data_IF_770936174797
#
_entry.id   IF_770936174797
#
_cell.length_a   1.000
_cell.length_b   1.000
_cell.length_c   1.000
_cell.angle_alpha   90.00
_cell.angle_beta   90.00
_cell.angle_gamma   90.00
#
_symmetry.space_group_name_H-M   'P 1'
#
loop_
_entity.id
_entity.type
_entity.pdbx_description
1 polymer ?
#
# COMPACT_ATOMS: atom_id res chain seq x y z
N UNK A 1 4.03 -10.57 -19.25
CA UNK A 1 5.59 -10.47 -18.08
C UNK A 1 4.80 -11.03 -17.33
N UNK A 2 6.18 -11.65 -16.57
CA UNK A 2 5.62 -12.73 -15.52
C UNK A 2 6.26 -12.20 -14.00
N UNK A 3 5.65 -12.18 -13.34
CA UNK A 3 5.92 -11.18 -11.77
C UNK A 3 5.81 -12.32 -10.78
N UNK A 4 7.18 -12.30 -9.83
CA UNK A 4 6.99 -12.49 -8.45
C UNK A 4 6.39 -11.93 -7.60
N UNK A 5 5.06 -12.29 -6.62
CA UNK A 5 4.84 -11.12 -5.28
C UNK A 5 5.39 -11.56 -4.10
N UNK A 6 6.60 -10.68 -3.33
CA UNK A 6 7.30 -11.32 -2.24
C UNK A 6 6.13 -10.22 -1.09
N UNK A 7 6.10 -10.92 -0.16
CA UNK A 7 5.42 -10.29 0.62
C UNK A 7 3.84 -9.69 0.33
N UNK A 8 3.31 -10.63 -0.51
CA UNK A 8 2.44 -10.53 -0.78
C UNK A 8 1.02 -10.05 -0.39
N UNK A 9 0.84 -10.17 0.95
CA UNK A 9 -0.04 -9.88 1.99
C UNK A 9 -2.04 -10.31 1.41
N UNK A 10 -2.86 -9.72 0.85
CA UNK A 10 -3.86 -9.51 0.21
C UNK A 10 -3.66 -9.71 -1.10
N UNK A 11 -2.76 -9.21 -1.99
CA UNK A 11 -2.65 -9.25 -3.49
C UNK A 11 -2.90 -7.91 -3.70
N UNK A 12 -2.68 -6.68 -2.79
CA UNK A 12 -2.18 -5.78 -3.63
C UNK A 12 -1.56 -5.28 -4.97
N UNK A 13 -0.16 -5.85 -5.37
CA UNK A 13 0.74 -5.61 -6.42
C UNK A 13 -0.35 -6.89 -7.75
N UNK A 14 -1.46 -7.87 -7.25
CA UNK A 14 -2.07 -8.67 -8.24
C UNK A 14 -3.05 -7.94 -8.35
N UNK A 15 -3.81 -6.78 -7.21
CA UNK A 15 -4.94 -5.97 -7.83
C UNK A 15 -4.62 -5.25 -8.80
N UNK A 16 -3.28 -4.86 -8.31
CA UNK A 16 -2.67 -3.71 -9.51
C UNK A 16 -2.37 -3.84 -10.96
N UNK A 17 -2.13 -4.87 -10.98
CA UNK A 17 -1.58 -6.01 -12.46
C UNK A 17 -2.66 -5.98 -13.24
N UNK A 18 -3.87 -6.16 -12.39
CA UNK A 18 -4.80 -7.20 -13.35
C UNK A 18 -4.59 -8.44 -14.28
N UNK A 19 -5.25 -8.31 -15.26
CA UNK A 19 -5.02 -9.22 -16.67
C UNK A 19 -3.66 -8.44 -17.38
N UNK A 20 -2.88 -7.89 -17.01
CA UNK A 20 -1.90 -7.28 -17.66
C UNK A 20 -0.40 -7.77 -17.29
N UNK A 21 -0.04 -9.51 -16.32
CA UNK A 21 0.60 -9.64 -15.89
C UNK A 21 0.65 -11.26 -15.44
N UNK A 22 1.18 -11.86 -15.63
CA UNK A 22 0.77 -13.37 -14.96
C UNK A 22 1.77 -13.48 -13.55
N UNK A 23 1.05 -13.25 -12.55
CA UNK A 23 1.51 -13.47 -11.22
C UNK A 23 2.02 -14.91 -10.62
N UNK A 24 3.39 -15.49 -11.36
CA UNK A 24 3.84 -16.98 -11.15
C UNK A 24 3.72 -17.51 -10.01
N UNK A 25 3.75 -16.42 -8.87
CA UNK A 25 3.89 -17.46 -7.72
C UNK A 25 3.27 -16.00 -6.32
N UNK A 26 2.80 -16.03 -5.54
CA UNK A 26 2.33 -15.36 -4.43
C UNK A 26 3.09 -15.88 -3.20
N UNK A 27 4.09 -14.88 -2.50
CA UNK A 27 4.58 -15.55 -1.36
C UNK A 27 4.48 -14.81 -0.30
N UNK A 28 3.50 -15.40 1.27
CA UNK A 28 3.86 -14.50 2.34
C UNK A 28 4.17 -15.86 3.34
N UNK A 29 4.19 -15.17 4.77
CA UNK A 29 4.03 -16.12 5.73
C UNK A 29 2.40 -15.86 6.43
N UNK A 30 1.98 -14.95 6.14
CA UNK A 30 0.55 -14.66 6.81
C UNK A 30 -0.62 -15.83 6.59
N UNK A 31 -1.17 -16.85 6.71
CA UNK A 31 -1.74 -17.82 6.35
C UNK A 31 -3.45 -17.15 6.02
N UNK A 32 -3.77 -16.18 6.61
CA UNK A 32 -4.94 -15.67 7.27
C UNK A 32 -5.02 -14.75 5.68
N UNK A 33 -3.68 -13.64 5.33
CA UNK A 33 -3.53 -13.05 4.02
C UNK A 33 -3.84 -13.42 2.92
N UNK A 34 -3.15 -14.82 3.13
CA UNK A 34 -3.31 -15.62 2.12
C UNK A 34 -4.56 -16.52 1.84
N UNK A 35 -5.39 -16.71 2.71
CA UNK A 35 -6.74 -16.84 2.44
C UNK A 35 -7.43 -16.06 2.03
N UNK A 36 -7.14 -14.54 1.98
CA UNK A 36 -7.74 -13.56 1.53
C UNK A 36 -7.66 -13.61 -0.27
N UNK A 37 -6.18 -13.70 -0.24
CA UNK A 37 -5.28 -13.49 -1.39
C UNK A 37 -5.92 -14.95 -2.37
N UNK A 38 -6.18 -15.89 -2.14
CA UNK A 38 -6.75 -17.24 -2.65
C UNK A 38 -8.10 -17.08 -2.87
N UNK A 39 -8.91 -16.44 -2.15
CA UNK A 39 -10.38 -15.72 -2.31
C UNK A 39 -10.08 -15.22 -3.87
N UNK A 40 -9.72 -14.44 -3.87
CA UNK A 40 -9.57 -13.53 -5.24
C UNK A 40 -8.77 -13.51 -6.65
N UNK A 41 -8.09 -14.02 -6.39
CA UNK A 41 -6.76 -14.72 -6.96
C UNK A 41 -6.52 -16.15 -7.08
N UNK A 42 -6.46 -16.74 -8.73
CA UNK A 42 -6.25 -18.19 -8.63
C UNK A 42 -4.50 -18.33 -8.92
N UNK A 43 -3.98 -17.68 -8.47
CA UNK A 43 -2.11 -17.94 -8.80
C UNK A 43 -1.71 -18.52 -7.65
N UNK A 44 -0.72 -18.76 -8.18
CA UNK A 44 0.31 -20.32 -7.18
C UNK A 44 0.37 -19.16 -6.17
N UNK A 45 0.40 -20.08 -4.53
CA UNK A 45 0.09 -19.15 -3.46
C UNK A 45 1.53 -20.01 -2.81
N UNK A 46 2.26 -19.51 -2.38
CA UNK A 46 3.50 -20.60 -1.38
C UNK A 46 3.04 -19.53 0.05
N UNK A 47 2.89 -20.44 1.24
CA UNK A 47 2.82 -19.99 2.04
C UNK A 47 3.98 -20.41 2.99
N UNK A 48 5.46 -19.30 2.87
CA UNK A 48 6.76 -19.86 3.21
C UNK A 48 7.44 -18.51 4.02
N UNK A 49 8.33 -18.40 4.86
CA UNK A 49 8.92 -17.29 5.18
C UNK A 49 9.44 -17.02 4.16
N UNK A 50 9.81 -15.58 3.40
CA UNK A 50 10.94 -15.60 2.24
C UNK A 50 12.40 -16.06 2.78
N UNK A 51 13.02 -15.89 3.77
CA UNK A 51 14.26 -15.85 3.82
C UNK A 51 14.28 -17.32 3.76
N UNK A 52 13.39 -17.99 3.81
CA UNK A 52 13.62 -19.61 3.59
C UNK A 52 13.32 -19.74 2.52
N UNK A 53 12.80 -19.27 1.27
CA UNK A 53 12.77 -19.57 -0.15
C UNK A 53 13.70 -19.96 -0.68
N UNK A 54 14.09 -21.50 -1.29
CA UNK A 54 15.18 -21.46 -2.11
C UNK A 54 15.39 -20.80 -3.09
N UNK A 55 16.46 -20.43 -3.45
CA UNK A 55 17.06 -20.12 -4.86
C UNK A 55 16.30 -20.73 -5.94
N UNK A 56 15.74 -21.49 -5.83
CA UNK A 56 15.14 -22.58 -6.80
C UNK A 56 14.11 -22.36 -7.64
N UNK A 57 13.78 -21.83 -6.34
CA UNK A 57 12.07 -21.55 -6.63
C UNK A 57 12.23 -20.45 -7.25
N UNK A 58 12.68 -19.18 -7.15
CA UNK A 58 13.13 -18.24 -7.77
C UNK A 58 13.26 -18.29 -9.27
N UNK A 59 14.38 -19.31 -9.54
CA UNK A 59 14.10 -19.54 -10.93
C UNK A 59 13.70 -20.24 -12.16
N UNK A 60 12.60 -21.10 -10.44
CA UNK A 60 11.91 -21.95 -11.69
C UNK A 60 10.09 -20.59 -11.94
N UNK A 61 10.15 -19.93 -11.09
CA UNK A 61 9.46 -18.88 -11.40
C UNK A 61 9.85 -18.21 -12.84
N UNK A 62 10.96 -18.02 -12.99
CA UNK A 62 11.23 -17.32 -14.21
C UNK A 62 10.80 -16.06 -14.25
N UNK A 63 10.55 -14.98 -13.43
CA UNK A 63 10.08 -13.78 -13.17
C UNK A 63 10.84 -12.57 -13.66
N UNK A 64 10.35 -11.40 -14.61
CA UNK A 64 10.86 -10.56 -14.99
C UNK A 64 10.68 -9.66 -14.10
N UNK A 65 9.76 -9.63 -12.84
CA UNK A 65 9.72 -8.59 -12.48
C UNK A 65 9.45 -9.36 -11.08
N UNK A 66 10.46 -8.79 -10.09
CA UNK A 66 9.94 -9.21 -8.84
C UNK A 66 9.42 -7.55 -7.79
N UNK A 67 7.89 -8.33 -6.98
CA UNK A 67 7.12 -7.03 -6.58
C UNK A 67 7.84 -7.75 -5.22
N UNK A 68 7.63 -6.26 -4.29
CA UNK A 68 7.93 -6.48 -2.74
C UNK A 68 7.29 -5.64 -2.07
N UNK A 69 6.87 -6.08 -0.96
CA UNK A 69 6.57 -5.15 0.03
C UNK A 69 6.78 -5.47 1.73
N UNK A 70 8.19 -5.15 2.09
CA UNK A 70 8.67 -6.34 2.94
C UNK A 70 8.07 -5.47 4.39
N UNK A 71 8.24 -6.06 5.42
CA UNK A 71 7.53 -5.46 6.89
C UNK A 71 8.42 -3.87 6.88
N UNK A 72 8.03 -3.55 7.18
CA UNK A 72 8.39 -1.92 7.91
C UNK A 72 9.31 -1.55 9.17
N UNK A 73 9.32 -2.82 9.76
CA UNK A 73 9.96 -2.65 11.17
C UNK A 73 11.61 -2.75 10.89
N UNK A 74 12.37 -2.46 11.11
CA UNK A 74 12.48 -1.41 12.38
C UNK A 74 12.39 0.54 11.81
N UNK A 75 12.14 0.87 10.70
CA UNK A 75 12.42 2.15 9.50
C UNK A 75 11.25 2.69 10.37
N UNK A 76 10.50 2.91 11.41
CA UNK A 76 10.26 3.99 11.62
C UNK A 76 11.15 5.25 12.79
N UNK A 77 10.58 6.34 13.29
CA UNK A 77 10.90 7.67 13.94
C UNK A 77 11.56 7.26 15.36
N UNK A 78 11.33 6.38 15.61
CA UNK A 78 11.07 5.81 17.21
C UNK A 78 12.41 4.59 17.57
N UNK A 79 12.51 4.23 16.07
CA UNK A 79 13.13 2.43 16.68
C UNK A 79 14.60 3.52 16.35
N UNK A 80 15.40 2.69 16.98
CA UNK A 80 16.90 3.20 17.00
C UNK A 80 17.47 2.16 16.41
N UNK A 81 18.62 3.14 15.54
CA UNK A 81 19.21 3.05 14.05
C UNK A 81 20.34 1.13 14.36
N UNK A 82 19.44 0.61 14.65
CA UNK A 82 19.93 -1.19 15.01
C UNK A 82 19.50 -1.64 13.36
N UNK A 83 19.12 -1.24 12.37
CA UNK A 83 18.74 -1.71 11.25
C UNK A 83 18.72 -3.16 10.30
N UNK A 84 20.33 -3.76 10.80
CA UNK A 84 21.22 -4.64 10.63
C UNK A 84 21.00 -5.99 11.59
N UNK A 85 21.15 -5.88 12.58
CA UNK A 85 20.39 -7.00 13.33
C UNK A 85 19.16 -7.36 13.74
N UNK A 86 18.03 -6.23 13.43
CA UNK A 86 16.77 -7.34 13.56
C UNK A 86 16.48 -8.35 12.48
N UNK A 87 15.94 -9.03 13.40
CA UNK A 87 15.49 -10.60 12.07
C UNK A 87 14.55 -9.98 11.47
N UNK A 88 13.61 -9.16 11.65
CA UNK A 88 12.69 -8.73 11.08
C UNK A 88 13.16 -8.33 9.65
N UNK A 89 14.53 -7.51 9.39
CA UNK A 89 15.08 -7.29 7.90
C UNK A 89 16.03 -8.36 7.47
N UNK A 90 15.83 -9.66 7.92
CA UNK A 90 16.66 -10.63 7.35
C UNK A 90 16.21 -10.91 5.91
N UNK A 91 14.38 -10.95 6.06
CA UNK A 91 13.91 -11.45 4.67
C UNK A 91 14.05 -10.26 3.44
N UNK A 92 14.38 -8.92 3.67
CA UNK A 92 14.31 -8.26 3.06
C UNK A 92 15.87 -8.25 2.64
N UNK A 93 16.82 -8.14 3.46
CA UNK A 93 18.86 -8.75 3.02
C UNK A 93 18.45 -10.37 1.94
N UNK A 94 17.77 -11.18 2.69
CA UNK A 94 17.92 -12.13 1.67
C UNK A 94 17.69 -12.17 0.48
N UNK A 95 16.27 -11.22 0.14
CA UNK A 95 15.90 -10.88 -1.23
C UNK A 95 16.97 -10.19 -1.68
N UNK A 96 17.61 -8.64 -1.28
CA UNK A 96 18.39 -8.37 -1.70
C UNK A 96 19.52 -8.99 -2.32
N UNK A 97 20.32 -10.36 -1.66
CA UNK A 97 21.26 -11.35 -2.37
C UNK A 97 20.54 -11.89 -2.99
N UNK A 98 19.70 -12.25 -3.42
CA UNK A 98 19.04 -13.36 -4.46
C UNK A 98 18.86 -12.35 -5.47
N UNK A 99 18.55 -11.08 -5.54
CA UNK A 99 18.95 -9.72 -6.67
C UNK A 99 20.10 -9.99 -7.48
N UNK A 100 20.96 -9.77 -6.35
CA UNK A 100 22.22 -9.79 -6.67
C UNK A 100 22.61 -11.32 -7.18
N UNK A 101 22.40 -12.44 -7.21
CA UNK A 101 22.34 -13.69 -7.72
C UNK A 101 21.67 -13.87 -8.69
N UNK A 102 20.58 -13.75 -8.87
CA UNK A 102 19.37 -14.19 -10.25
C UNK A 102 19.40 -12.76 -11.18
N UNK A 103 19.41 -11.92 -10.91
CA UNK A 103 19.32 -10.14 -11.55
C UNK A 103 18.49 -10.31 -12.47
N UNK A 104 16.90 -10.35 -11.54
CA UNK A 104 15.63 -10.13 -12.28
C UNK A 104 15.55 -8.41 -13.54
N UNK A 105 14.86 -8.79 -14.57
CA UNK A 105 14.71 -7.46 -15.44
C UNK A 105 14.07 -6.11 -14.57
N UNK A 106 13.18 -6.90 -14.02
CA UNK A 106 12.70 -5.67 -13.02
C UNK A 106 12.84 -6.05 -11.54
N UNK A 107 13.23 -4.68 -10.48
CA UNK A 107 12.77 -5.00 -8.94
C UNK A 107 11.81 -3.42 -8.50
N UNK A 108 11.09 -4.08 -8.33
CA UNK A 108 10.14 -3.01 -7.42
C UNK A 108 9.64 -3.08 -6.04
N UNK A 109 9.69 -2.37 -5.48
CA UNK A 109 9.44 -2.09 -3.91
C UNK A 109 8.67 -1.22 -3.23
N UNK A 110 7.84 -1.29 -2.48
CA UNK A 110 6.97 -0.62 -1.98
C UNK A 110 7.50 -0.06 0.01
N UNK A 111 7.60 0.67 0.73
CA UNK A 111 7.74 0.29 2.01
C UNK A 111 7.47 2.14 2.42
N UNK A 112 7.34 2.32 3.97
CA UNK A 112 7.23 3.51 4.75
C UNK A 112 8.29 4.67 4.13
N UNK A 113 7.75 6.00 4.05
CA UNK A 113 8.39 6.89 3.77
C UNK A 113 10.65 6.79 4.60
N UNK A 114 9.71 6.55 5.73
CA UNK A 114 11.40 6.68 6.82
C UNK A 114 11.83 5.19 5.99
N UNK A 115 11.80 4.40 4.90
CA UNK A 115 12.81 3.59 4.51
C UNK A 115 14.06 4.40 3.38
N UNK A 116 13.60 5.62 3.08
CA UNK A 116 14.49 6.33 2.39
C UNK A 116 15.77 6.81 3.61
N UNK A 117 16.98 6.33 2.85
CA UNK A 117 18.36 6.78 3.38
C UNK A 117 18.26 6.00 4.62
N UNK A 118 17.65 5.02 4.88
CA UNK A 118 18.16 3.38 5.90
C UNK A 118 19.14 3.19 5.44
N UNK A 119 19.97 2.33 6.40
CA UNK A 119 21.24 0.77 5.57
C UNK A 119 20.47 -0.04 5.24
N UNK A 120 18.90 -0.56 5.12
CA UNK A 120 18.56 -1.71 4.19
C UNK A 120 18.33 -0.62 3.09
N UNK A 121 17.99 0.19 2.46
CA UNK A 121 17.78 1.16 1.41
C UNK A 121 19.37 0.99 0.94
N UNK A 122 20.36 1.99 1.50
CA UNK A 122 21.82 2.22 0.86
C UNK A 122 22.03 0.70 0.40
N UNK A 123 21.70 -0.53 1.20
CA UNK A 123 22.34 -1.86 0.74
C UNK A 123 21.50 -2.28 -0.32
N UNK A 124 20.49 -2.08 -0.53
CA UNK A 124 19.52 -2.45 -1.72
C UNK A 124 20.12 -1.66 -3.05
N UNK A 125 20.05 -0.22 -2.83
CA UNK A 125 20.75 0.61 -3.73
C UNK A 125 21.87 0.38 -4.09
N UNK A 126 23.31 0.35 -3.70
CA UNK A 126 24.42 -0.26 -4.03
C UNK A 126 23.88 -1.51 -4.74
N UNK A 127 23.41 -2.82 -4.21
CA UNK A 127 23.41 -3.65 -5.04
C UNK A 127 22.75 -3.51 -6.52
N UNK A 128 21.82 -2.84 -6.50
CA UNK A 128 21.40 -2.79 -7.92
C UNK A 128 22.31 -1.99 -8.85
N UNK A 129 22.91 -0.92 -8.26
CA UNK A 129 23.92 -0.14 -8.93
C UNK A 129 25.01 -1.12 -9.19
N UNK A 130 25.31 -1.81 -8.20
CA UNK A 130 27.02 -3.23 -8.69
C UNK A 130 26.19 -3.86 -9.78
N UNK A 131 25.07 -4.37 -9.86
CA UNK A 131 24.29 -5.24 -10.78
C UNK A 131 24.02 -3.97 -11.90
N UNK A 132 24.24 -2.84 -12.72
CA UNK A 132 23.49 -2.85 -13.56
C UNK A 132 22.15 -1.73 -13.58
N UNK A 133 21.76 -1.61 -12.63
CA UNK A 133 20.18 -1.94 -12.90
C UNK A 133 20.07 -0.16 -12.28
N UNK A 134 19.06 0.75 -13.55
CA UNK A 134 18.69 1.97 -13.14
C UNK A 134 17.86 1.84 -12.36
N UNK A 135 17.38 2.54 -11.61
CA UNK A 135 16.59 3.22 -10.03
C UNK A 135 16.19 3.98 -10.70
N UNK A 136 14.48 4.24 -10.10
CA UNK A 136 13.53 5.40 -9.74
C UNK A 136 13.18 5.38 -8.29
N UNK A 137 13.10 6.21 -7.62
CA UNK A 137 12.41 6.44 -6.31
C UNK A 137 11.68 7.59 -6.49
N UNK A 138 10.73 7.43 -5.64
CA UNK A 138 9.96 8.66 -4.80
C UNK A 138 8.89 8.52 -3.93
N UNK A 139 8.85 9.44 -3.23
CA UNK A 139 7.79 9.48 -2.08
C UNK A 139 5.91 9.66 -3.02
N UNK A 140 5.49 8.54 -2.62
CA UNK A 140 3.80 9.05 -3.11
C UNK A 140 2.88 8.76 -2.43
N UNK A 141 1.77 9.38 -2.30
CA UNK A 141 0.45 9.70 -1.45
C UNK A 141 -0.35 9.45 -2.62
N UNK A 142 -1.20 8.86 -2.39
CA UNK A 142 -2.61 8.85 -3.69
C UNK A 142 -3.24 10.17 -3.68
N UNK A 143 -3.59 10.95 -2.40
CA UNK A 143 -4.22 12.11 -2.80
C UNK A 143 -3.08 12.99 -4.14
N UNK A 144 -2.16 12.67 -4.88
CA UNK A 144 -1.73 13.16 -5.58
C UNK A 144 -2.23 12.32 -7.03
N UNK A 145 -2.93 11.13 -6.64
CA UNK A 145 -3.21 10.71 -8.09
C UNK A 145 -4.77 10.98 -7.70
N UNK A 146 -5.61 11.68 -7.01
CA UNK A 146 -6.97 11.98 -6.65
C UNK A 146 -7.71 11.22 -5.88
N UNK A 147 -7.10 10.58 -5.05
CA UNK A 147 -7.71 9.39 -3.97
C UNK A 147 -7.60 9.94 -2.75
N UNK A 148 -8.70 10.26 -2.14
CA UNK A 148 -9.02 11.64 -1.40
C UNK A 148 -8.51 10.46 0.42
N UNK A 149 -7.09 9.48 0.32
CA UNK A 149 -6.59 9.01 1.53
C UNK A 149 -5.03 9.25 1.57
N UNK A 150 -5.14 9.84 2.90
CA UNK A 150 -3.17 10.33 2.76
C UNK A 150 -2.37 9.08 3.44
N UNK A 151 -1.70 8.41 2.21
CA UNK A 151 -1.27 7.14 2.66
C UNK A 151 0.34 7.38 2.19
N UNK A 152 0.86 8.22 2.32
CA UNK A 152 2.44 8.29 1.63
C UNK A 152 3.25 7.25 2.00
N UNK A 153 3.78 6.71 1.03
CA UNK A 153 4.99 5.85 1.18
C UNK A 153 6.33 6.50 0.03
N UNK A 154 7.08 5.13 0.55
CA UNK A 154 8.16 5.30 -0.39
C UNK A 154 8.20 4.09 -2.07
N UNK A 155 8.53 4.26 -2.92
CA UNK A 155 8.30 3.50 -4.03
C UNK A 155 9.95 3.30 -4.46
N UNK A 156 10.07 2.17 -5.16
CA UNK A 156 11.28 2.03 -5.98
C UNK A 156 11.55 1.51 -6.94
N UNK A 157 11.65 1.31 -8.56
CA UNK A 157 11.47 0.41 -9.02
C UNK A 157 12.96 0.65 -9.66
N UNK A 158 13.55 -0.49 -9.95
CA UNK A 158 14.82 -0.46 -10.93
C UNK A 158 14.71 -2.07 -11.69
N UNK A 159 15.43 -1.27 -12.80
CA UNK A 159 15.36 -2.17 -14.70
C UNK A 159 16.61 -2.27 -14.99
N UNK A 160 17.19 -3.26 -15.34
CA UNK A 160 18.96 -4.07 -16.31
C UNK A 160 18.36 -3.85 -17.38
N UNK A 161 17.07 -4.23 -18.00
CA UNK A 161 17.20 -3.82 -19.74
C UNK A 161 16.01 -3.53 -19.68
N UNK A 162 16.22 -2.66 -21.13
CA UNK A 162 15.47 -1.16 -21.69
C UNK A 162 15.58 -0.25 -20.58
N UNK A 163 14.60 1.05 -21.55
CA UNK A 163 14.95 2.09 -20.18
C UNK A 163 13.27 2.56 -20.14
N UNK A 164 13.11 2.32 -18.48
CA UNK A 164 12.41 2.73 -17.70
C UNK A 164 11.91 4.19 -18.39
N UNK A 165 10.81 4.62 -18.25
CA UNK A 165 9.90 5.64 -17.89
C UNK A 165 10.20 6.65 -16.72
N UNK A 166 10.96 7.91 -16.92
CA UNK A 166 10.68 8.50 -15.78
C UNK A 166 9.45 9.05 -14.46
N UNK A 167 9.69 8.64 -13.67
CA UNK A 167 8.24 9.58 -12.85
C UNK A 167 8.48 11.30 -12.64
N UNK A 168 7.84 11.64 -13.73
CA UNK A 168 8.21 13.58 -13.96
C UNK A 168 7.91 14.07 -12.70
N UNK A 169 8.13 14.78 -11.85
CA UNK A 169 8.02 15.31 -10.79
C UNK A 169 7.60 16.15 -10.46
N UNK A 170 6.96 16.77 -11.55
CA UNK A 170 5.96 18.19 -11.54
C UNK A 170 4.43 17.61 -12.26
N UNK A 171 4.00 16.12 -12.56
CA UNK A 171 2.96 16.27 -13.15
C UNK A 171 1.92 15.80 -11.93
N UNK A 172 2.58 15.49 -10.86
CA UNK A 172 1.68 15.00 -9.81
C UNK A 172 1.46 16.53 -9.02
N UNK A 173 -0.02 16.70 -7.85
CA UNK A 173 -0.18 17.95 -7.13
C UNK A 173 0.55 17.44 -6.57
N UNK A 174 1.54 18.75 -5.55
CA UNK A 174 2.53 18.47 -3.98
C UNK A 174 1.35 17.50 -2.87
N UNK A 175 1.82 16.33 -2.50
CA UNK A 175 1.38 16.15 -1.74
C UNK A 175 0.95 16.95 -0.09
N UNK A 176 0.19 16.87 0.69
CA UNK A 176 -0.18 17.75 1.19
C UNK A 176 0.07 17.61 2.60
N UNK A 177 0.58 17.87 3.31
CA UNK A 177 2.40 17.52 4.02
C UNK A 177 1.07 17.41 5.31
N UNK A 178 1.16 16.69 6.08
CA UNK A 178 0.96 16.32 7.44
C UNK A 178 1.05 17.40 8.05
N UNK A 179 0.00 18.04 8.68
CA UNK A 179 -0.02 18.90 9.45
C UNK A 179 -0.14 18.31 11.07
N UNK A 180 1.67 18.71 11.37
CA UNK A 180 1.80 18.60 12.89
C UNK A 180 1.18 18.87 13.99
N UNK A 181 0.47 19.61 13.54
CA UNK A 181 -0.89 19.97 14.65
C UNK A 181 -2.38 20.17 14.09
N UNK A 182 -3.39 19.79 14.92
CA UNK A 182 -4.55 20.33 14.57
C UNK A 182 -4.36 21.19 13.41
N UNK A 183 -5.56 21.98 12.18
CA UNK A 183 -5.46 22.22 11.71
C UNK A 183 -6.86 23.35 11.80
N UNK A 184 -6.32 24.50 13.47
CA UNK A 184 -7.51 25.45 13.80
C UNK A 184 -7.38 26.34 12.74
N UNK A 185 -8.78 25.70 11.74
CA UNK A 185 -8.87 26.87 10.59
C UNK A 185 -10.09 26.34 9.38
N UNK A 186 -11.11 27.19 8.81
CA UNK A 186 -11.36 26.55 7.95
C UNK A 186 -10.49 26.87 6.23
N UNK A 187 -10.44 25.66 5.30
CA UNK A 187 -9.35 26.32 4.58
C UNK A 187 -9.96 27.96 3.82
N UNK A 188 -8.76 28.43 3.28
CA UNK A 188 -8.95 29.54 2.42
C UNK A 188 -10.02 29.65 1.49
N UNK A 189 -11.34 30.51 1.67
CA UNK A 189 -11.92 30.65 0.47
C UNK A 189 -10.82 30.60 -0.32
N UNK A 190 -10.88 29.86 -1.99
CA UNK A 190 -10.45 29.43 -3.00
C UNK A 190 -9.35 28.54 -3.23
N UNK A 191 -8.56 27.74 -2.51
CA UNK A 191 -7.82 26.64 -2.50
C UNK A 191 -8.98 25.40 -2.64
N UNK A 192 -9.14 25.59 -4.26
CA UNK A 192 -9.97 24.53 -4.75
C UNK A 192 -9.35 23.34 -4.13
N UNK A 193 -9.74 21.82 -3.50
CA UNK A 193 -9.24 20.51 -3.40
C UNK A 193 -8.51 20.30 -4.46
N UNK A 194 -7.83 18.95 -4.72
CA UNK A 194 -7.31 18.11 -5.62
C UNK A 194 -8.81 17.84 -6.20
N UNK A 195 -8.91 18.35 -7.72
CA UNK A 195 -10.27 17.29 -7.67
C UNK A 195 -9.90 15.46 -7.44
N UNK A 196 -10.90 15.05 -6.69
CA UNK A 196 -11.18 13.71 -6.57
C UNK A 196 -11.41 12.94 -7.31
N UNK A 197 -11.24 11.81 -7.85
CA UNK A 197 -11.44 10.53 -8.60
C UNK A 197 -13.13 10.17 -8.44
N UNK A 198 -12.96 10.63 -7.09
CA UNK A 198 -14.27 9.48 -6.51
C UNK A 198 -14.33 10.75 -5.26
N UNK A 199 -15.61 11.05 -3.98
CA UNK A 199 -15.62 11.80 -3.01
C UNK A 199 -15.66 10.64 -1.90
N UNK A 200 -15.50 10.93 -0.92
CA UNK A 200 -15.32 9.84 0.64
C UNK A 200 -16.98 9.31 0.22
N UNK A 201 -17.85 9.79 0.54
CA UNK A 201 -19.72 9.38 0.05
C UNK A 201 -19.77 8.58 -1.22
N UNK A 202 -18.77 8.79 -2.10
CA UNK A 202 -19.32 7.40 -3.15
C UNK A 202 -18.77 6.05 -2.65
N UNK A 203 -17.75 5.64 -1.97
CA UNK A 203 -17.33 4.89 -1.35
C UNK A 203 -17.89 4.27 -0.17
N UNK A 204 -18.75 4.88 0.45
CA UNK A 204 -18.98 4.18 1.72
C UNK A 204 -20.60 3.02 1.53
N UNK A 205 -20.91 2.42 2.13
CA UNK A 205 -21.59 1.28 2.02
C UNK A 205 -23.11 1.57 2.55
N UNK A 206 -23.91 1.19 1.70
CA UNK A 206 -25.24 2.13 1.71
C UNK A 206 -26.27 1.50 2.90
N UNK A 207 -25.78 0.59 3.83
CA UNK A 207 -26.08 -0.16 4.91
C UNK A 207 -25.03 -0.52 5.00
N UNK A 208 -24.52 0.22 6.50
CA UNK A 208 -23.84 -0.05 7.36
C UNK A 208 -24.17 -1.08 8.42
N UNK A 209 -23.05 -2.09 8.68
CA UNK A 209 -23.42 -2.86 9.79
C UNK A 209 -23.61 -2.32 11.58
N UNK A 210 -23.99 -2.80 12.29
CA UNK A 210 -23.75 -2.04 13.82
C UNK A 210 -22.60 -1.73 14.62
N UNK A 211 -21.75 -2.77 14.14
CA UNK A 211 -20.33 -2.73 15.05
C UNK A 211 -19.50 -1.68 14.25
N UNK A 212 -19.82 -1.00 13.40
CA UNK A 212 -19.02 0.26 12.74
C UNK A 212 -18.99 1.53 13.40
N UNK A 213 -20.38 1.41 14.48
CA UNK A 213 -20.90 3.14 15.33
C UNK A 213 -19.44 2.72 16.60
N UNK A 214 -18.95 3.74 16.80
CA UNK A 214 -18.08 3.97 18.19
C UNK A 214 -19.32 4.16 19.07
N UNK A 215 -18.82 3.26 20.07
CA UNK A 215 -19.96 3.22 21.44
C UNK A 215 -19.88 4.89 21.98
N UNK A 216 -20.89 5.47 22.62
CA UNK A 216 -20.93 6.77 23.05
C UNK A 216 -19.95 7.11 23.90
N UNK A 217 -19.44 6.16 25.03
CA UNK A 217 -18.24 6.47 25.98
C UNK A 217 -17.30 6.47 25.20
N UNK A 218 -16.96 5.88 24.38
CA UNK A 218 -15.62 5.92 23.67
C UNK A 218 -15.28 7.48 23.05
N UNK A 219 -17.20 7.51 22.15
CA UNK A 219 -16.87 8.87 21.69
C UNK A 219 -16.51 9.83 22.21
N UNK A 220 -17.29 9.96 23.61
CA UNK A 220 -16.86 11.11 24.88
C UNK A 220 -15.74 11.43 25.18
N UNK A 221 -15.25 10.16 25.10
CA UNK A 221 -13.62 10.40 25.79
C UNK A 221 -13.00 10.78 24.79
N UNK A 222 -12.59 10.64 23.62
CA UNK A 222 -11.88 10.66 22.41
C UNK A 222 -12.27 11.30 20.97
N UNK A 223 -13.33 11.95 21.15
CA UNK A 223 -13.88 13.04 19.80
C UNK A 223 -12.85 14.21 19.49
N UNK A 224 -11.85 14.84 20.45
CA UNK A 224 -11.26 15.50 20.31
C UNK A 224 -9.55 15.00 19.79
N UNK A 225 -9.67 13.74 20.27
CA UNK A 225 -8.39 12.88 19.64
C UNK A 225 -8.13 12.35 18.43
N UNK A 226 -9.79 12.29 17.82
CA UNK A 226 -9.59 11.32 16.73
C UNK A 226 -10.33 12.67 15.35
N UNK A 227 -9.45 11.63 13.87
CA UNK A 227 -10.14 12.68 12.86
C UNK A 227 -11.67 12.58 12.56
N UNK A 228 -12.45 13.38 12.32
CA UNK A 228 -13.30 12.38 11.60
C UNK A 228 -14.07 13.47 10.90
N UNK A 229 -14.54 12.72 9.91
CA UNK A 229 -14.60 13.56 8.56
C UNK A 229 -16.13 13.85 8.23
N UNK A 230 -16.51 15.01 7.48
CA UNK A 230 -17.92 15.11 7.18
C UNK A 230 -17.63 13.96 5.85
N UNK A 231 -19.21 13.46 5.79
CA UNK A 231 -18.58 12.18 4.18
C UNK A 231 -19.42 13.06 2.82
N UNK A 232 -19.95 14.59 3.60
CA UNK A 232 -21.17 15.45 2.56
C UNK A 232 -20.01 16.48 1.86
N UNK A 233 -18.51 16.76 2.82
CA UNK A 233 -18.09 17.75 2.37
C UNK A 233 -17.53 16.35 1.00
N UNK A 234 -17.28 17.61 -0.31
CA UNK A 234 -16.39 16.62 -1.37
C UNK A 234 -14.81 16.91 -1.46
N UNK A 235 -14.49 17.80 -0.38
CA UNK A 235 -12.73 17.86 -0.32
C UNK A 235 -12.11 16.75 0.89
N UNK A 236 -13.20 16.36 1.51
CA UNK A 236 -13.04 15.36 2.40
C UNK A 236 -12.20 14.40 2.32
N UNK A 237 -10.90 14.62 2.91
CA UNK A 237 -9.57 13.23 2.48
C UNK A 237 -9.39 12.69 3.93
N UNK A 238 -9.16 11.05 4.09
CA UNK A 238 -9.10 10.39 5.07
C UNK A 238 -7.26 10.63 5.40
N UNK A 239 -7.48 10.53 6.76
CA UNK A 239 -6.01 9.99 7.00
C UNK A 239 -5.43 8.34 6.75
N UNK A 240 -3.97 8.21 7.00
CA UNK A 240 -3.51 6.71 6.71
C UNK A 240 -4.80 6.05 7.70
N UNK A 241 -4.96 4.23 7.06
CA UNK A 241 -5.90 3.46 8.16
C UNK A 241 -4.47 2.90 8.17
N UNK A 242 -3.77 2.34 9.39
CA UNK A 242 -3.29 1.28 9.94
C UNK A 242 -3.70 0.03 10.49
N UNK A 243 -2.72 -0.64 10.63
CA UNK A 243 -3.10 -2.21 11.09
C UNK A 243 -3.72 -2.12 12.40
N UNK A 244 -3.99 -1.06 12.86
CA UNK A 244 -4.65 -0.84 14.30
C UNK A 244 -5.69 -0.60 14.56
N UNK A 245 -6.34 0.31 13.40
CA UNK A 245 -7.75 0.69 13.45
C UNK A 245 -8.63 0.15 13.90
N UNK A 246 -8.98 -1.16 14.20
CA UNK A 246 -9.77 -2.14 14.91
C UNK A 246 -9.72 -2.41 16.31
N UNK A 247 -8.61 -1.66 16.75
CA UNK A 247 -8.04 -2.19 18.41
C UNK A 247 -7.40 -0.85 18.55
N UNK A 248 -7.03 0.31 18.19
CA UNK A 248 -6.22 1.88 18.72
C UNK A 248 -7.29 2.94 18.05
N UNK A 249 -8.27 3.49 18.88
CA UNK A 249 -9.04 4.31 18.09
C UNK A 249 -8.47 5.84 17.70
N UNK A 250 -7.53 6.02 18.57
CA UNK A 250 -6.40 6.71 18.21
C UNK A 250 -5.63 6.72 16.99
N UNK A 251 -4.91 7.73 16.12
CA UNK A 251 -3.79 7.73 15.02
C UNK A 251 -3.70 6.16 14.23
N UNK A 252 -4.89 5.59 13.78
CA UNK A 252 -4.67 4.43 13.48
C UNK A 252 -5.85 4.66 12.07
N UNK A 253 -6.38 5.90 11.85
CA UNK A 253 -7.48 5.78 10.54
C UNK A 253 -8.47 7.42 10.39
N UNK A 254 -9.40 7.79 9.86
CA UNK A 254 -10.64 8.36 10.14
C UNK A 254 -11.43 7.86 10.55
N UNK A 255 -12.57 8.56 10.67
CA UNK A 255 -14.13 8.08 11.26
C UNK A 255 -14.71 9.14 10.37
N UNK A 256 -16.57 8.59 10.54
CA UNK A 256 -17.52 9.30 9.93
C UNK A 256 -18.34 10.30 11.04
N UNK A 257 -18.53 11.24 10.88
CA UNK A 257 -19.46 11.69 11.33
C UNK A 257 -20.55 11.74 10.79
N UNK A 258 -21.55 11.68 11.60
CA UNK A 258 -22.67 11.21 11.62
C UNK A 258 -23.84 11.63 12.54
N UNK A 259 -25.70 12.16 12.00
CA UNK A 259 -26.49 12.31 12.93
C UNK A 259 -26.74 11.50 14.07
N UNK A 260 -25.89 10.13 14.34
CA UNK A 260 -25.85 9.03 15.31
C UNK A 260 -24.17 8.66 16.36
N UNK A 261 -23.65 9.93 16.15
CA UNK A 261 -22.18 10.20 16.54
C UNK A 261 -21.07 9.93 15.60
N UNK A 262 -20.16 9.24 15.87
CA UNK A 262 -18.90 8.60 15.39
C UNK A 262 -19.14 7.61 14.12
N UNK A 263 -18.69 6.98 13.32
CA UNK A 263 -18.80 5.80 12.88
C UNK A 263 -17.56 5.20 11.90
N UNK A 264 -16.84 3.77 12.15
CA UNK A 264 -15.62 3.82 11.42
C UNK A 264 -15.79 3.35 10.49
N UNK A 265 -14.71 3.40 9.35
CA UNK A 265 -14.90 2.94 7.85
C UNK A 265 -15.02 1.35 8.12
N UNK A 266 -15.74 1.09 7.36
CA UNK A 266 -15.96 -0.90 6.72
C UNK A 266 -14.39 -1.29 5.89
N UNK A 267 -14.13 -2.74 6.31
CA UNK A 267 -12.96 -3.02 5.38
C UNK A 267 -12.86 -2.79 4.23
N UNK A 268 -14.28 -2.94 3.76
CA UNK A 268 -14.79 -2.63 2.11
C UNK A 268 -14.46 -1.59 1.87
N UNK A 269 -14.93 -0.49 2.24
CA UNK A 269 -14.68 1.19 2.18
C UNK A 269 -13.48 1.18 2.41
N UNK A 270 -12.23 1.02 3.33
CA UNK A 270 -11.45 1.39 2.85
C UNK A 270 -10.52 0.29 1.83
N UNK A 271 -11.18 -0.45 1.51
CA UNK A 271 -10.44 -1.23 0.17
C UNK A 271 -11.24 -0.63 -1.26
N UNK A 272 -11.83 -0.27 -1.15
CA UNK A 272 -12.66 0.78 -2.47
C UNK A 272 -11.18 2.40 -2.33
N UNK A 273 -11.52 2.64 -1.30
CA UNK A 273 -10.69 3.94 -0.82
C UNK A 273 -9.16 3.50 -1.37
N UNK A 274 -8.52 2.58 -0.90
CA UNK A 274 -7.14 1.67 -1.46
C UNK A 274 -7.39 1.70 -3.17
N UNK A 275 -8.49 1.83 -3.64
CA UNK A 275 -8.32 1.28 -4.94
C UNK A 275 -8.47 0.10 -5.70
N UNK A 276 -8.83 -1.02 -4.67
CA UNK A 276 -8.69 -2.42 -4.90
C UNK A 276 -10.31 -2.41 -5.77
N UNK A 277 -10.05 -3.83 -7.25
CA UNK A 277 -11.39 -3.96 -8.05
C UNK A 277 -13.12 -3.91 -7.30
N UNK A 278 -13.93 -3.59 -7.89
CA UNK A 278 -14.93 -4.05 -7.38
C UNK A 278 -15.30 -5.33 -7.10
N UNK A 279 -14.68 -6.40 -7.81
CA UNK A 279 -14.80 -7.63 -7.96
C UNK A 279 -14.40 -8.51 -6.23
N UNK A 280 -12.82 -7.49 -6.06
CA UNK A 280 -12.43 -7.72 -4.71
C UNK A 280 -12.98 -8.18 -3.36
N UNK A 281 -13.10 -9.17 -2.29
CA UNK A 281 -14.17 -9.80 -1.35
C UNK A 281 -12.85 -10.11 -0.47
N UNK A 282 -13.36 -9.91 0.73
CA UNK A 282 -12.94 -10.40 2.18
C UNK A 282 -13.80 -11.59 2.23
N UNK A 283 -13.00 -13.20 2.99
CA UNK A 283 -13.81 -14.06 3.03
C UNK A 283 -14.94 -13.89 4.23
N UNK A 284 -15.82 -14.01 4.42
CA UNK A 284 -17.51 -14.14 5.12
C UNK A 284 -16.73 -15.31 6.72
N UNK A 285 -15.66 -15.49 6.23
CA UNK A 285 -14.85 -15.84 7.54
C UNK A 285 -14.11 -14.95 8.43
N UNK A 286 -13.59 -14.50 8.18
CA UNK A 286 -12.81 -13.44 8.49
C UNK A 286 -13.79 -12.26 9.55
N UNK A 287 -13.45 -12.21 11.30
CA UNK A 287 -13.75 -11.50 11.97
C UNK A 287 -12.90 -9.52 11.36
N UNK A 288 -14.04 -8.98 12.20
CA UNK A 288 -14.03 -7.32 11.71
C UNK A 288 -12.44 -6.95 11.69
N UNK A 289 -12.27 -7.46 13.12
CA UNK A 289 -10.85 -7.16 13.60
C UNK A 289 -9.79 -7.12 12.65
N UNK A 290 -10.00 -8.67 12.20
CA UNK A 290 -8.67 -9.10 11.43
C UNK A 290 -9.11 -8.47 10.08
N UNK A 291 -9.99 -8.34 9.66
CA UNK A 291 -10.22 -7.43 8.39
C UNK A 291 -9.56 -6.35 8.10
N UNK A 292 -10.12 -5.36 9.42
CA UNK A 292 -9.28 -4.50 9.22
C UNK A 292 -7.57 -4.29 9.12
N UNK A 293 -6.96 -5.25 10.45
CA UNK A 293 -5.46 -5.40 10.39
C UNK A 293 -5.13 -5.72 8.94
N UNK A 294 -5.70 -6.60 8.04
CA UNK A 294 -5.25 -6.80 6.31
C UNK A 294 -5.16 -5.48 5.53
N UNK A 295 -6.43 -4.53 5.61
CA UNK A 295 -6.50 -3.69 4.91
C UNK A 295 -5.87 -2.86 5.09
N UNK A 296 -5.67 -2.31 6.73
CA UNK A 296 -4.41 -1.23 7.11
C UNK A 296 -3.27 -1.69 6.49
N UNK A 297 -2.79 -3.26 6.28
CA UNK A 297 -1.32 -3.31 6.29
C UNK A 297 -1.38 -3.58 4.61
N UNK A 298 -2.45 -3.39 3.67
CA UNK A 298 -2.19 -3.38 2.36
C UNK A 298 -1.66 -2.56 1.37
N UNK A 299 -1.80 -2.31 0.33
CA UNK A 299 -0.99 -1.72 -1.27
C UNK A 299 -2.08 -0.50 -1.25
N UNK A 300 -2.28 0.85 -1.76
CA UNK A 300 -2.14 1.80 -2.37
C UNK A 300 -2.89 0.75 -3.75
N UNK A 301 -3.83 0.44 -4.54
CA UNK A 301 -3.70 -0.01 -5.56
C UNK A 301 -3.11 1.26 -7.45
N UNK A 302 -4.24 2.62 -6.87
CA UNK A 302 -3.60 3.58 -7.53
C UNK A 302 -2.03 3.88 -7.75
N UNK A 303 -1.55 3.91 -6.68
CA UNK A 303 0.01 4.18 -6.46
C UNK A 303 0.35 2.95 -6.87
N UNK A 304 0.18 1.80 -7.07
CA UNK A 304 1.14 0.75 -7.18
C UNK A 304 0.39 0.94 -9.05
N UNK A 305 -0.23 0.80 -9.47
CA UNK A 305 0.02 0.70 -10.88
C UNK A 305 0.69 2.37 -11.35
N UNK A 306 0.61 3.60 -10.54
CA UNK A 306 1.23 4.37 -11.56
C UNK A 306 2.85 4.47 -11.31
N UNK A 307 3.54 3.26 -10.15
CA UNK A 307 4.70 3.25 -10.25
C UNK A 307 4.96 1.82 -11.18
N UNK A 308 4.50 0.80 -11.75
CA UNK A 308 4.34 0.24 -12.24
C UNK A 308 4.23 0.47 -14.17
N UNK A 309 3.50 1.74 -14.27
CA UNK A 309 3.51 2.28 -15.22
C UNK A 309 4.62 2.37 -16.26
N UNK A 310 5.95 3.14 -15.31
CA UNK A 310 7.05 3.23 -15.30
C UNK A 310 7.88 2.46 -16.47
N UNK A 311 7.33 0.80 -16.55
CA UNK A 311 7.85 -0.34 -17.04
C UNK A 311 6.84 0.01 -18.37
N UNK A 312 7.70 -0.04 -19.88
CA UNK A 312 7.35 0.11 -20.97
C UNK A 312 5.92 -0.72 -21.54
N UNK A 313 5.80 -2.29 -20.87
CA UNK A 313 5.32 -3.55 -20.96
C UNK A 313 4.06 -3.35 -20.27
N UNK A 314 4.19 -2.30 -19.10
CA UNK A 314 2.89 -2.39 -17.89
C UNK A 314 2.18 -0.87 -18.51
N UNK A 315 2.33 0.06 -19.51
CA UNK A 315 2.28 1.30 -19.28
C UNK A 315 0.74 1.60 -19.95
N UNK A 316 0.20 2.92 -19.40
CA UNK A 316 -1.65 2.86 -19.91
C UNK A 316 -2.02 2.83 -20.98
N UNK A 317 -0.80 2.96 -22.22
CA UNK A 317 -1.67 2.36 -23.13
C UNK A 317 -1.46 0.99 -23.73
N UNK A 318 -1.31 -0.25 -22.79
CA UNK A 318 -1.09 -1.28 -22.69
C UNK A 318 -2.01 -2.08 -21.86
N UNK A 319 -2.40 -1.14 -20.40
CA UNK A 319 -3.28 -1.35 -19.41
C UNK A 319 -4.75 -0.75 -20.04
N UNK A 320 -4.99 -0.29 -20.89
CA UNK A 320 -6.02 0.03 -21.40
C UNK A 320 -7.34 0.19 -20.61
N UNK A 321 -7.33 1.91 -20.82
CA UNK A 321 -8.65 2.11 -20.07
C UNK A 321 -9.83 1.75 -19.36
N UNK A 322 -10.18 1.58 -18.18
CA UNK A 322 -11.47 1.33 -17.54
C UNK A 322 -11.74 2.95 -17.52
N UNK A 323 -12.71 3.52 -18.65
CA UNK A 323 -13.56 4.47 -18.24
C UNK A 323 -14.48 3.77 -17.38
#
# INVERSE_FOLDING_TARGET
>A
MRVLELFCGIGGCAAALGDHADVVAAVDINQVALSVYRHNFPHPVRNRAIESLPAQVYRECAADLWWMSPPCQPYTVRGRREDVRDPRAESLLTVIERIAQLRPRYVALENVPGFAGSRAHQRLRSILDANGYHTLEQILCPTQLGVPNRRRRFYLLAGRVGELRSWTPGELPAAAEEPSGLRDGPPMPGERGPPWQFTVQQILDADPSDPLWVPDETWGRYRTAIHVLDPDDEDAESHCFASGYGQSIVRSGSYLGTPRGARRFSPGEILRLLCFPPGFRLPKSLTLRRAWKLVGNSLSVAAVRHVLAAIPELSPSVMGGAK
#
